data_IF_831155085891
#
_entry.id   IF_831155085891
#
_cell.length_a   1.000
_cell.length_b   1.000
_cell.length_c   1.000
_cell.angle_alpha   90.00
_cell.angle_beta   90.00
_cell.angle_gamma   90.00
#
_symmetry.space_group_name_H-M   'P 1'
#
loop_
_entity.id
_entity.type
_entity.pdbx_description
1 polymer ?
#
# COMPACT_ATOMS: atom_id res chain seq x y z
N UNK A 1 -7.38 12.70 -6.55
CA UNK A 1 -6.81 12.84 -5.08
C UNK A 1 -6.93 11.72 -3.87
N UNK A 2 -8.38 11.21 -3.98
CA UNK A 2 -9.00 10.40 -2.98
C UNK A 2 -9.00 9.08 -3.43
N UNK A 3 -8.89 8.85 -4.64
CA UNK A 3 -8.89 7.56 -5.10
C UNK A 3 -8.42 6.91 -3.91
N UNK A 4 -8.73 5.27 -3.21
CA UNK A 4 -8.05 4.40 -2.61
C UNK A 4 -8.10 4.70 -0.98
N UNK A 5 -8.71 6.35 -0.87
CA UNK A 5 -8.55 6.91 0.38
C UNK A 5 -9.10 5.67 1.55
N UNK A 6 -10.64 5.34 0.54
CA UNK A 6 -10.75 3.40 1.47
C UNK A 6 -10.33 2.98 1.90
N UNK A 7 -9.28 2.44 1.69
CA UNK A 7 -8.32 1.43 1.57
C UNK A 7 -7.28 1.61 3.48
N UNK A 8 -7.20 2.70 3.33
CA UNK A 8 -6.00 2.87 4.21
C UNK A 8 -6.34 3.70 5.11
N UNK A 9 -7.59 5.35 4.83
CA UNK A 9 -7.97 5.90 6.13
C UNK A 9 -9.24 5.61 6.68
N UNK A 10 -8.52 5.07 7.94
CA UNK A 10 -9.86 4.48 9.14
C UNK A 10 -10.12 5.52 9.99
N UNK A 11 -9.70 6.99 9.74
CA UNK A 11 -10.17 7.93 11.01
C UNK A 11 -8.88 8.44 11.55
N UNK A 12 -8.95 9.67 12.20
CA UNK A 12 -7.49 9.89 13.03
C UNK A 12 -7.21 9.01 14.25
N UNK A 13 -8.23 8.33 14.74
CA UNK A 13 -8.21 7.84 16.15
C UNK A 13 -8.57 6.27 15.82
N UNK A 14 -7.92 5.51 16.82
CA UNK A 14 -8.56 3.77 16.83
C UNK A 14 -8.02 3.18 18.12
N UNK A 15 -9.07 2.26 18.27
CA UNK A 15 -8.84 1.35 19.86
C UNK A 15 -7.37 1.18 19.63
N UNK A 16 -6.87 1.17 20.80
CA UNK A 16 -5.23 0.58 21.49
C UNK A 16 -5.61 -0.88 21.05
N UNK A 17 -4.82 -1.84 20.88
CA UNK A 17 -4.34 -3.30 20.40
C UNK A 17 -4.08 -3.62 22.15
N UNK A 18 -3.53 -3.11 22.38
CA UNK A 18 -3.04 -3.38 24.01
C UNK A 18 -3.58 -2.77 25.20
N UNK A 19 -4.58 -1.82 24.87
CA UNK A 19 -5.57 -1.43 25.99
C UNK A 19 -6.84 -0.71 25.44
N UNK A 20 -8.03 -1.83 25.55
CA UNK A 20 -9.03 -2.10 24.74
C UNK A 20 -10.02 -0.48 25.20
N UNK A 21 -10.02 -0.46 26.34
CA UNK A 21 -10.33 0.97 27.01
C UNK A 21 -9.81 2.32 26.59
N UNK A 22 -8.39 2.32 25.96
CA UNK A 22 -7.75 3.45 25.22
C UNK A 22 -8.04 3.71 23.43
N UNK A 23 -8.30 5.17 23.56
CA UNK A 23 -8.07 5.45 22.13
C UNK A 23 -7.06 6.08 21.45
N UNK A 24 -5.76 5.70 20.72
CA UNK A 24 -5.02 6.22 20.36
C UNK A 24 -5.18 6.62 18.53
N UNK A 25 -3.68 7.16 17.95
CA UNK A 25 -3.78 7.58 16.93
C UNK A 25 -3.68 6.83 16.20
N UNK A 26 -4.29 7.02 14.24
CA UNK A 26 -3.93 5.61 13.44
C UNK A 26 -2.61 6.14 12.94
N UNK A 27 -1.85 6.43 12.57
CA UNK A 27 -0.48 6.57 12.89
C UNK A 27 -0.62 7.50 11.07
N UNK A 28 -1.47 7.85 10.43
CA UNK A 28 -1.59 8.39 9.46
C UNK A 28 -1.37 9.96 9.04
N UNK A 29 -1.00 10.51 10.21
CA UNK A 29 -0.48 12.22 10.13
C UNK A 29 0.28 12.67 9.24
N UNK A 30 1.43 11.96 9.07
CA UNK A 30 2.22 12.19 7.46
C UNK A 30 1.65 12.14 6.31
N UNK A 31 1.11 11.04 5.94
CA UNK A 31 0.39 10.79 4.77
C UNK A 31 -0.59 11.85 4.09
N UNK A 32 -1.48 12.22 5.69
CA UNK A 32 -2.41 13.40 5.86
C UNK A 32 -1.49 14.99 5.15
N UNK A 33 -0.74 14.87 6.00
CA UNK A 33 0.08 16.61 5.80
C UNK A 33 0.61 16.30 4.20
N UNK A 34 1.01 15.15 3.74
CA UNK A 34 2.02 14.86 2.28
C UNK A 34 0.97 15.54 1.29
N UNK A 35 -0.60 14.86 1.42
CA UNK A 35 -1.68 14.76 0.87
C UNK A 35 -2.15 16.61 1.33
N UNK A 36 -2.02 16.97 1.72
CA UNK A 36 -2.39 18.60 2.15
C UNK A 36 -1.22 19.55 1.33
N UNK A 37 -0.26 18.90 1.76
CA UNK A 37 0.87 20.21 0.89
C UNK A 37 0.40 19.83 -0.62
N UNK A 38 0.12 18.65 -1.50
CA UNK A 38 0.01 18.35 -2.98
C UNK A 38 -1.23 19.37 -2.94
N UNK A 39 -2.24 19.53 -2.24
CA UNK A 39 -3.53 20.04 -2.60
C UNK A 39 -3.11 21.46 -2.54
N UNK A 40 -2.15 22.17 -1.42
CA UNK A 40 -2.15 23.65 -1.46
C UNK A 40 -0.98 24.13 -2.16
N UNK A 41 -0.51 22.95 -3.02
CA UNK A 41 0.21 23.83 -4.23
C UNK A 41 -0.46 23.66 -5.47
N UNK A 42 -1.89 22.54 -5.54
CA UNK A 42 -2.16 22.64 -6.39
C UNK A 42 -3.16 23.59 -6.44
N UNK A 43 -4.09 23.97 -5.38
CA UNK A 43 -4.27 25.96 -4.76
C UNK A 43 -4.02 26.55 -5.76
N UNK A 44 -2.76 26.83 -5.34
CA UNK A 44 -1.89 28.15 -5.18
C UNK A 44 -1.05 27.87 -6.71
N UNK A 45 -1.65 27.03 -7.72
CA UNK A 45 -1.49 27.23 -9.11
C UNK A 45 -2.60 27.38 -10.27
N UNK A 46 -3.81 26.73 -9.49
CA UNK A 46 -4.82 27.46 -10.16
C UNK A 46 -5.54 28.41 -9.32
N UNK A 47 -5.19 29.05 -8.58
CA UNK A 47 -5.76 30.38 -8.11
C UNK A 47 -4.70 31.61 -8.06
N UNK A 48 -5.03 33.16 -8.94
CA UNK A 48 -3.56 34.18 -8.88
C UNK A 48 -3.67 34.76 -7.62
N UNK A 49 -2.77 34.02 -6.52
CA UNK A 49 -2.35 33.65 -5.22
C UNK A 49 -0.98 34.23 -4.91
N UNK A 50 -0.62 35.52 -4.00
CA UNK A 50 0.45 35.34 -3.65
C UNK A 50 1.00 34.31 -2.62
N UNK A 51 2.20 34.48 -2.47
CA UNK A 51 3.13 33.21 -1.58
C UNK A 51 3.01 33.43 0.13
N UNK A 52 2.35 34.79 0.38
CA UNK A 52 1.96 35.24 1.64
C UNK A 52 0.35 35.08 2.48
N UNK A 53 -0.48 34.25 0.96
CA UNK A 53 -1.59 34.19 1.39
C UNK A 53 -1.90 33.03 2.21
N UNK A 54 -3.03 33.34 3.31
CA UNK A 54 -2.87 32.43 4.38
C UNK A 54 -3.44 31.24 4.19
N UNK A 55 -3.28 29.77 4.72
CA UNK A 55 -4.05 28.98 4.41
C UNK A 55 -5.58 28.63 3.87
N UNK A 56 -6.19 29.50 5.12
CA UNK A 56 -7.55 29.16 5.30
C UNK A 56 -8.13 30.49 3.79
N UNK A 57 -7.08 31.42 3.60
CA UNK A 57 -8.10 32.14 2.24
C UNK A 57 -8.21 30.81 1.23
N UNK A 58 -7.03 30.14 1.41
CA UNK A 58 -6.56 29.61 0.29
C UNK A 58 -8.01 27.86 -0.37
N UNK A 59 -8.57 28.01 1.49
CA UNK A 59 -9.94 26.78 1.18
C UNK A 59 -10.78 27.63 0.93
N UNK A 60 -10.93 28.93 1.23
CA UNK A 60 -12.16 29.81 0.74
C UNK A 60 -12.42 29.89 -0.74
N UNK A 61 -11.44 30.56 -1.11
CA UNK A 61 -11.26 31.28 -2.53
C UNK A 61 -10.97 30.15 -3.43
N UNK A 62 -10.92 28.67 -3.42
CA UNK A 62 -10.61 27.51 -4.60
C UNK A 62 -12.45 26.88 -3.77
N UNK A 63 -12.74 26.77 -2.69
CA UNK A 63 -14.05 26.57 -2.51
C UNK A 63 -13.98 24.76 -1.88
N UNK A 64 -12.16 24.33 -1.62
CA UNK A 64 -11.82 23.02 -1.55
C UNK A 64 -11.88 22.97 0.16
N UNK A 65 -12.27 21.96 0.57
CA UNK A 65 -12.49 21.68 2.31
C UNK A 65 -11.00 21.13 2.42
N UNK A 66 -10.35 21.05 3.72
CA UNK A 66 -9.14 20.51 4.02
C UNK A 66 -8.94 18.72 4.01
N UNK A 67 -7.94 18.58 3.77
CA UNK A 67 -7.59 17.27 3.32
C UNK A 67 -8.53 16.47 4.27
N UNK A 68 -8.61 16.46 5.68
CA UNK A 68 -8.95 15.89 6.62
C UNK A 68 -10.76 15.53 6.44
N UNK A 69 -11.36 16.62 5.96
CA UNK A 69 -12.73 16.76 5.82
C UNK A 69 -12.72 16.28 4.52
N UNK A 70 -12.14 15.95 3.56
CA UNK A 70 -12.21 15.32 2.46
C UNK A 70 -12.07 13.78 2.93
N UNK A 71 -11.34 13.52 3.52
CA UNK A 71 -10.47 11.68 3.78
C UNK A 71 -11.97 11.13 4.99
N UNK A 72 -12.51 11.97 5.72
CA UNK A 72 -13.79 11.75 6.06
C UNK A 72 -15.24 11.83 5.48
N UNK A 73 -15.03 12.44 4.33
CA UNK A 73 -16.69 12.62 3.65
C UNK A 73 -16.25 11.02 2.95
N UNK A 74 -15.02 10.95 2.55
CA UNK A 74 -14.97 9.68 1.65
C UNK A 74 -15.23 8.29 2.54
N UNK A 75 -14.65 8.48 3.61
CA UNK A 75 -14.69 7.23 4.27
C UNK A 75 -16.88 7.21 4.62
N UNK A 76 -17.21 8.44 4.65
CA UNK A 76 -19.08 7.75 5.17
C UNK A 76 -19.49 7.70 3.91
N UNK A 77 -18.97 8.20 2.92
CA UNK A 77 -19.89 7.73 1.52
C UNK A 77 -19.43 5.72 1.51
N UNK A 78 -17.81 5.62 1.51
CA UNK A 78 -17.88 4.23 1.56
C UNK A 78 -18.18 3.53 2.62
N UNK A 79 -18.46 3.62 3.69
CA UNK A 79 -19.21 3.25 4.64
C UNK A 79 -20.85 2.82 4.84
N UNK A 80 -21.31 3.87 3.73
CA UNK A 80 -22.38 3.70 3.61
C UNK A 80 -22.79 2.98 2.42
N UNK A 81 -22.24 2.86 1.47
CA UNK A 81 -22.48 2.15 0.27
C UNK A 81 -22.06 0.84 0.98
N UNK A 82 -21.10 0.15 2.06
CA UNK A 82 -20.93 -1.08 2.44
C UNK A 82 -22.23 -1.30 3.19
N UNK A 83 -22.63 -0.30 4.01
CA UNK A 83 -24.07 -0.69 4.65
C UNK A 83 -25.77 -1.03 3.74
N UNK A 84 -25.49 0.12 2.67
CA UNK A 84 -26.57 -0.22 1.60
C UNK A 84 -26.82 -1.51 0.94
N UNK A 85 -25.20 -2.42 0.90
CA UNK A 85 -25.09 -3.76 -0.05
C UNK A 85 -26.06 -4.85 0.96
N UNK A 86 -26.69 -5.27 -0.15
CA UNK A 86 -27.17 -6.96 0.23
C UNK A 86 -26.35 -7.85 1.27
N UNK A 87 -27.03 -8.50 2.04
CA UNK A 87 -26.06 -9.14 3.47
C UNK A 87 -25.44 -10.02 2.42
N UNK A 88 -26.16 -10.88 1.55
CA UNK A 88 -25.50 -11.59 0.70
C UNK A 88 -24.10 -11.52 -0.02
N UNK A 89 -24.12 -10.22 -0.22
CA UNK A 89 -22.91 -9.54 -1.25
C UNK A 89 -21.75 -10.24 -0.57
N UNK A 90 -21.61 -10.84 -1.73
CA UNK A 90 -19.49 -11.08 -1.59
C UNK A 90 -18.64 -10.30 -0.99
N UNK A 91 -18.46 -8.43 -0.95
CA UNK A 91 -18.04 -7.77 -0.56
C UNK A 91 -18.34 -7.30 1.34
N UNK A 92 -19.58 -7.67 1.21
CA UNK A 92 -20.32 -7.52 2.91
C UNK A 92 -19.22 -8.68 3.79
N UNK A 93 -19.87 -9.79 2.68
CA UNK A 93 -19.04 -11.31 3.71
C UNK A 93 -17.17 -10.91 3.88
N UNK A 94 -16.66 -10.12 2.86
CA UNK A 94 -15.34 -10.55 3.00
C UNK A 94 -15.05 -9.26 4.22
N UNK A 95 -16.35 -7.85 4.08
CA UNK A 95 -15.91 -6.96 5.58
C UNK A 95 -16.02 -7.74 6.88
N UNK A 96 -17.11 -8.60 6.73
CA UNK A 96 -17.18 -9.65 7.87
C UNK A 96 -15.77 -10.73 8.56
N UNK A 97 -15.26 -10.69 7.34
CA UNK A 97 -14.44 -12.21 7.64
C UNK A 97 -12.46 -11.42 7.93
N UNK A 98 -12.70 -10.33 7.13
CA UNK A 98 -11.93 -9.08 7.85
C UNK A 98 -12.23 -8.07 9.27
N UNK A 99 -13.14 -8.62 9.84
CA UNK A 99 -12.75 -8.33 11.27
C UNK A 99 -11.89 -9.32 11.89
N UNK A 100 -11.03 -8.43 11.91
CA UNK A 100 -10.34 -8.49 13.11
C UNK A 100 -9.81 -10.24 13.33
N UNK A 101 -9.36 -11.07 12.05
CA UNK A 101 -8.53 -12.00 12.54
C UNK A 101 -7.16 -11.29 13.89
N UNK A 102 -7.24 -11.60 14.66
CA UNK A 102 -5.81 -11.13 15.48
C UNK A 102 -4.67 -11.85 15.10
N UNK A 103 -3.82 -10.86 14.29
CA UNK A 103 -2.74 -11.41 13.50
C UNK A 103 -1.45 -12.08 14.21
N UNK A 104 -2.48 -13.45 14.43
CA UNK A 104 -0.85 -14.49 14.87
C UNK A 104 -0.09 -14.81 14.21
N UNK A 105 0.09 -14.32 13.09
CA UNK A 105 1.44 -14.38 12.28
C UNK A 105 2.48 -13.52 12.57
N UNK A 106 2.03 -12.60 13.89
CA UNK A 106 3.31 -11.97 14.52
C UNK A 106 3.69 -12.51 15.17
N UNK A 107 3.05 -14.08 15.59
CA UNK A 107 3.97 -14.85 16.21
C UNK A 107 4.90 -15.55 14.69
N UNK A 108 5.93 -14.64 15.15
CA UNK A 108 6.66 -15.22 14.31
C UNK A 108 6.97 -17.01 14.72
N UNK A 109 6.58 -17.82 13.79
CA UNK A 109 6.91 -18.83 13.85
C UNK A 109 8.52 -19.07 14.62
N UNK A 110 9.01 -19.93 15.75
CA UNK A 110 10.23 -19.93 15.93
C UNK A 110 10.56 -20.88 14.85
N UNK A 111 10.67 -21.11 13.57
CA UNK A 111 10.95 -21.65 12.83
C UNK A 111 13.04 -21.74 13.16
N UNK A 112 13.60 -22.68 13.67
CA UNK A 112 14.88 -22.61 13.99
C UNK A 112 14.88 -22.31 12.49
N UNK A 113 16.16 -21.84 12.50
CA UNK A 113 16.69 -21.75 11.07
C UNK A 113 17.23 -22.65 10.84
N UNK A 114 16.82 -24.06 10.69
CA UNK A 114 17.01 -24.76 10.08
C UNK A 114 17.87 -24.24 8.69
N UNK A 115 19.71 -24.87 8.07
CA UNK A 115 19.86 -24.23 7.34
C UNK A 115 18.87 -23.61 6.14
N UNK A 116 19.15 -22.60 5.56
CA UNK A 116 18.34 -22.46 4.58
C UNK A 116 19.23 -22.54 3.52
N UNK A 117 18.74 -24.03 2.74
CA UNK A 117 19.19 -24.25 1.37
C UNK A 117 18.75 -23.36 0.30
N UNK A 118 19.67 -22.81 -0.20
CA UNK A 118 19.68 -22.07 -1.38
C UNK A 118 18.63 -22.19 -2.67
N UNK A 119 17.88 -21.85 -2.99
CA UNK A 119 17.03 -22.41 -4.39
C UNK A 119 17.86 -23.18 -5.24
N UNK A 120 18.74 -22.82 -5.41
CA UNK A 120 20.23 -23.46 -6.28
C UNK A 120 20.20 -25.02 -5.68
N UNK A 121 20.53 -25.10 -4.62
CA UNK A 121 20.94 -26.37 -3.50
C UNK A 121 19.70 -27.36 -3.30
N UNK A 122 18.41 -26.56 -3.34
CA UNK A 122 16.84 -27.52 -3.83
C UNK A 122 16.94 -28.28 -5.30
N UNK A 123 17.53 -27.06 -5.84
CA UNK A 123 17.22 -27.84 -7.62
C UNK A 123 18.27 -28.75 -7.82
N UNK A 124 19.78 -28.47 -7.23
CA UNK A 124 21.03 -29.78 -7.26
C UNK A 124 20.92 -30.97 -6.67
N UNK A 125 19.57 -31.37 -5.25
CA UNK A 125 19.38 -32.04 -4.85
C UNK A 125 18.74 -32.90 -5.76
N UNK A 126 17.20 -31.94 -6.19
CA UNK A 126 16.42 -32.61 -6.67
C UNK A 126 16.46 -33.32 -8.27
N UNK A 127 17.90 -32.58 -8.90
CA UNK A 127 18.79 -33.47 -10.26
C UNK A 127 19.39 -34.22 -10.21
N UNK A 128 19.75 -34.65 -8.90
CA UNK A 128 20.65 -35.85 -8.52
C UNK A 128 21.90 -35.03 -9.18
N UNK A 129 22.83 -36.38 -9.98
CA UNK A 129 24.34 -36.16 -10.35
C UNK A 129 23.88 -36.55 -11.39
N UNK A 130 23.31 -35.45 -12.67
CA UNK A 130 23.28 -35.21 -13.75
C UNK A 130 24.78 -34.56 -14.29
N UNK A 131 25.38 -35.32 -15.21
CA UNK A 131 26.74 -34.95 -15.60
C UNK A 131 26.53 -33.69 -16.08
N UNK A 132 27.29 -32.80 -15.90
CA UNK A 132 27.37 -31.17 -16.32
C UNK A 132 27.42 -31.06 -17.86
N UNK A 133 26.55 -30.65 -18.26
CA UNK A 133 26.48 -30.51 -20.01
C UNK A 133 28.07 -30.05 -20.50
N UNK A 134 28.55 -30.74 -21.68
CA UNK A 134 29.55 -30.20 -22.18
C UNK A 134 29.55 -28.35 -22.44
N UNK A 135 29.97 -27.32 -22.42
CA UNK A 135 29.76 -26.47 -23.50
C UNK A 135 30.14 -26.26 -24.67
N UNK A 136 29.19 -26.12 -25.38
CA UNK A 136 28.76 -26.36 -26.91
C UNK A 136 30.08 -25.28 -27.41
N UNK A 137 30.54 -26.51 -28.39
CA UNK A 137 31.44 -26.05 -29.00
C UNK A 137 31.15 -24.95 -29.92
N UNK A 138 31.34 -23.49 -30.13
CA UNK A 138 31.08 -22.28 -30.72
C UNK A 138 31.85 -22.80 -32.34
N UNK A 139 30.60 -22.80 -33.60
CA UNK A 139 31.30 -22.63 -34.54
C UNK A 139 32.54 -21.93 -34.75
N UNK A 140 33.51 -22.52 -35.12
CA UNK A 140 34.58 -21.74 -35.58
C UNK A 140 34.45 -21.39 -37.11
N UNK A 141 34.08 -19.82 -37.25
CA UNK A 141 33.81 -19.39 -38.43
C UNK A 141 35.28 -19.67 -39.45
N UNK A 142 34.94 -19.85 -40.67
CA UNK A 142 35.53 -20.18 -41.59
C UNK A 142 36.49 -18.61 -42.07
N UNK A 143 37.62 -17.91 -41.90
CA UNK A 143 38.26 -16.71 -42.38
C UNK A 143 38.35 -16.80 -43.37
N UNK A 144 37.43 -16.41 -44.41
CA UNK A 144 37.25 -16.21 -46.25
C UNK A 144 37.90 -15.06 -46.72
N UNK A 145 39.24 -15.61 -47.23
CA UNK A 145 40.34 -14.41 -47.46
C UNK A 145 39.51 -14.29 -48.67
N UNK A 146 39.52 -13.23 -49.28
CA UNK A 146 39.65 -12.97 -50.78
C UNK A 146 40.75 -12.31 -51.06
N UNK A 147 41.37 -12.40 -51.76
CA UNK A 147 42.27 -11.70 -52.76
C UNK A 147 41.45 -11.73 -54.33
#
# INVERSE_FOLDING_TARGET
MLYASEAWWNGTERQSFFLPNKVVGTGHTRKVDDLNRCLLQAIRGALPVWRTTPTPILHRESGIPHTTTLLEAARLRYTRRIHLLDDKHPIVQRTYNDRYKPDSSRRKPKTKVTDKRTRLEITADLLGDMKKPLPLQTPTNPVDNTD
#
